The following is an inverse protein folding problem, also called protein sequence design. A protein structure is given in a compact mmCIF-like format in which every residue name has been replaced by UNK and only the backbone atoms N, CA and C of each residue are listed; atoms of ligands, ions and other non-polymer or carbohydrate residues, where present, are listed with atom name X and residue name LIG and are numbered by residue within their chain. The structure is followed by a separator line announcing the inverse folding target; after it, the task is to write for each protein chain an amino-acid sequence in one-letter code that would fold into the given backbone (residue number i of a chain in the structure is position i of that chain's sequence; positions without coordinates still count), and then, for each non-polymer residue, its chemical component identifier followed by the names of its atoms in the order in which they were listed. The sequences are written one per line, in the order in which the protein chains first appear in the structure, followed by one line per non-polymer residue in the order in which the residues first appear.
data_IF_317914590924
#
_entry.id   IF_317914590924
#
_cell.length_a   1.000
_cell.length_b   1.000
_cell.length_c   1.000
_cell.angle_alpha   90.00
_cell.angle_beta   90.00
_cell.angle_gamma   90.00
#
_symmetry.space_group_name_H-M   'P 1'
#
loop_
_entity.id
_entity.type
_entity.pdbx_description
1 polymer ?
#
# COMPACT_ATOMS: atom_id res chain seq x y z
N UNK A 1 -24.68 11.36 10.02
CA UNK A 1 -24.11 12.60 9.93
C UNK A 1 -23.24 12.94 10.58
N UNK A 2 -23.49 13.28 11.57
CA UNK A 2 -21.80 13.31 12.57
C UNK A 2 -21.09 12.25 12.67
N UNK A 3 -21.25 10.84 12.67
CA UNK A 3 -20.38 10.11 12.76
C UNK A 3 -19.46 9.94 11.30
N UNK A 4 -19.76 10.39 10.40
CA UNK A 4 -18.74 10.00 9.06
C UNK A 4 -17.81 11.55 9.08
N UNK A 5 -18.25 12.85 10.11
CA UNK A 5 -17.54 14.08 9.73
C UNK A 5 -16.46 13.83 10.85
N UNK A 6 -16.70 13.08 11.96
CA UNK A 6 -15.40 12.71 12.87
C UNK A 6 -14.68 11.46 12.24
N UNK A 7 -15.42 10.41 11.36
CA UNK A 7 -14.16 9.42 10.98
C UNK A 7 -13.66 10.00 9.78
N UNK A 8 -13.78 11.06 8.86
CA UNK A 8 -12.82 11.62 8.30
C UNK A 8 -11.33 12.84 9.65
N UNK A 9 -11.91 13.08 10.68
CA UNK A 9 -10.99 13.79 11.85
C UNK A 9 -10.24 12.69 11.95
N UNK A 10 -10.61 11.33 12.34
CA UNK A 10 -9.93 10.54 12.95
C UNK A 10 -8.94 9.76 11.56
N UNK A 11 -9.34 9.77 10.29
CA UNK A 11 -8.10 9.97 9.31
C UNK A 11 -7.18 10.48 9.34
N UNK A 12 -7.23 11.69 9.57
CA UNK A 12 -6.58 12.65 9.51
C UNK A 12 -5.29 12.40 10.19
N UNK A 13 -6.10 12.31 11.12
CA UNK A 13 -4.98 12.51 13.01
C UNK A 13 -4.12 10.96 12.78
N UNK A 14 -4.60 10.10 11.88
CA UNK A 14 -3.98 8.44 11.85
C UNK A 14 -2.86 9.01 10.42
N UNK A 15 -3.46 9.50 10.01
CA UNK A 15 -1.99 10.63 8.45
C UNK A 15 -0.83 10.79 9.50
N UNK A 16 -1.23 11.98 10.12
CA UNK A 16 -0.31 13.08 11.21
C UNK A 16 0.59 11.80 11.86
N UNK A 17 -0.52 10.44 12.83
CA UNK A 17 0.26 9.43 13.50
C UNK A 17 1.09 8.73 12.81
N UNK A 18 1.03 8.49 11.45
CA UNK A 18 1.70 7.49 10.59
C UNK A 18 2.63 8.32 10.26
N UNK A 19 2.89 9.51 9.98
CA UNK A 19 3.77 10.02 9.00
C UNK A 19 4.58 10.96 9.78
N UNK A 20 3.91 11.71 10.94
CA UNK A 20 5.18 12.28 12.48
C UNK A 20 6.19 11.64 12.75
N UNK A 21 6.18 10.42 12.84
CA UNK A 21 7.64 9.90 13.54
C UNK A 21 8.74 10.43 12.21
N UNK A 22 8.31 10.25 10.65
CA UNK A 22 9.28 10.36 9.96
C UNK A 22 9.98 11.66 9.87
N UNK A 23 9.43 12.60 10.15
CA UNK A 23 10.27 13.79 10.98
C UNK A 23 11.63 13.57 11.70
N UNK A 24 11.49 12.46 12.28
CA UNK A 24 12.90 11.66 13.01
C UNK A 24 14.01 11.26 11.84
N UNK A 25 13.10 11.64 10.26
CA UNK A 25 14.49 11.28 9.87
C UNK A 25 15.15 12.32 9.36
N UNK A 26 14.45 13.93 9.63
CA UNK A 26 15.23 14.55 9.31
C UNK A 26 16.62 15.16 10.21
N UNK A 27 15.77 14.80 12.15
CA UNK A 27 16.53 14.68 13.29
C UNK A 27 18.11 14.60 12.18
N UNK A 28 17.75 13.06 11.80
CA UNK A 28 19.07 12.12 11.47
C UNK A 28 20.18 12.06 10.27
N UNK A 29 19.23 13.56 9.72
CA UNK A 29 20.04 13.84 8.41
C UNK A 29 21.15 14.76 8.63
N UNK A 30 20.25 15.85 9.95
CA UNK A 30 20.93 16.48 10.55
C UNK A 30 22.43 16.14 11.14
N UNK A 31 22.16 14.89 11.76
CA UNK A 31 23.28 14.45 12.40
C UNK A 31 24.40 13.95 11.62
N UNK A 32 23.91 12.64 10.61
CA UNK A 32 24.96 12.01 9.65
C UNK A 32 23.83 11.34 8.24
N UNK A 33 23.94 12.21 7.06
CA UNK A 33 23.12 11.94 6.04
C UNK A 33 23.22 10.27 5.53
N UNK A 34 24.26 10.38 6.25
CA UNK A 34 24.42 8.49 5.24
C UNK A 34 23.42 7.70 6.37
N UNK A 35 23.15 8.11 7.66
CA UNK A 35 22.29 7.25 8.28
C UNK A 35 20.58 7.02 7.87
N UNK A 36 20.05 8.29 7.24
CA UNK A 36 18.53 8.53 6.87
C UNK A 36 17.95 6.98 6.31
N UNK A 37 18.92 6.76 5.27
CA UNK A 37 18.28 5.39 4.83
C UNK A 37 18.48 4.38 5.85
N UNK A 38 19.13 4.18 6.63
CA UNK A 38 18.52 2.96 7.80
C UNK A 38 17.61 3.47 8.74
N UNK A 39 17.08 4.85 8.97
CA UNK A 39 16.18 4.73 9.99
C UNK A 39 14.85 5.12 9.26
N UNK A 40 14.90 5.42 8.30
CA UNK A 40 13.49 5.81 7.57
C UNK A 40 12.65 4.60 7.92
N UNK A 41 12.84 3.52 7.50
CA UNK A 41 12.10 2.53 7.39
C UNK A 41 11.54 2.34 8.97
N UNK A 42 12.12 2.60 10.45
CA UNK A 42 12.19 2.03 11.34
C UNK A 42 11.32 2.87 11.79
N UNK A 43 11.62 4.61 11.37
CA UNK A 43 10.06 5.67 11.71
C UNK A 43 8.83 5.37 11.14
N UNK A 44 9.18 4.93 9.96
CA UNK A 44 8.05 4.81 8.83
C UNK A 44 6.98 3.65 9.75
N UNK A 45 7.96 2.62 10.18
CA UNK A 45 6.88 0.89 10.89
C UNK A 45 6.95 1.87 12.61
N UNK A 46 7.49 2.29 12.98
CA UNK A 46 6.73 3.21 14.00
C UNK A 46 5.01 3.61 13.76
N UNK A 47 5.43 4.43 13.05
CA UNK A 47 4.25 5.35 12.38
C UNK A 47 2.79 4.59 12.33
N UNK A 48 3.15 3.58 11.46
CA UNK A 48 2.60 2.29 11.25
C UNK A 48 1.96 1.35 12.69
N UNK A 49 2.85 1.04 13.82
CA UNK A 49 2.50 0.69 14.95
C UNK A 49 1.69 1.50 15.49
N UNK A 50 2.00 2.96 15.73
CA UNK A 50 0.68 3.89 16.58
C UNK A 50 -0.64 3.79 15.63
N UNK A 51 -0.78 3.72 14.25
CA UNK A 51 -1.95 3.96 13.49
C UNK A 51 -2.38 2.31 14.24
N UNK A 52 -2.45 1.41 14.38
CA UNK A 52 -2.66 0.19 15.00
C UNK A 52 -3.46 0.35 16.16
N UNK A 53 -2.20 0.59 17.44
CA UNK A 53 -2.26 1.05 18.73
C UNK A 53 -3.50 1.88 18.63
N UNK A 54 -3.43 2.68 18.32
CA UNK A 54 -4.82 3.96 17.48
C UNK A 54 -5.97 3.23 17.74
N UNK A 55 -6.37 2.76 16.71
CA UNK A 55 -7.09 2.28 16.08
C UNK A 55 -7.79 0.84 17.34
N UNK A 56 -7.00 0.09 17.51
CA UNK A 56 -7.33 -1.24 18.71
C UNK A 56 -7.79 -0.36 20.03
N UNK A 57 -7.33 0.52 20.56
CA UNK A 57 -7.25 0.75 21.98
C UNK A 57 -8.54 2.01 21.82
N UNK A 58 -8.22 3.09 21.23
CA UNK A 58 -8.81 4.35 21.43
C UNK A 58 -10.12 4.13 20.48
N UNK A 59 -9.98 4.01 19.20
CA UNK A 59 -11.67 3.35 18.19
C UNK A 59 -11.89 2.19 18.35
N UNK A 60 -11.51 1.06 19.11
CA UNK A 60 -11.77 -0.22 19.62
C UNK A 60 -12.17 -1.01 18.08
N UNK A 61 -11.33 -0.28 17.24
CA UNK A 61 -11.22 -1.48 15.94
C UNK A 61 -10.97 -2.72 16.25
N UNK A 62 -11.78 -3.69 15.51
CA UNK A 62 -11.26 -5.35 15.37
C UNK A 62 -10.13 -5.31 14.65
N UNK A 63 -8.65 -5.27 15.26
CA UNK A 63 -7.40 -4.92 14.30
C UNK A 63 -7.08 -6.76 13.68
N UNK A 64 -7.54 -7.38 14.79
CA UNK A 64 -6.65 -8.88 14.62
C UNK A 64 -8.13 -9.39 13.64
N UNK A 65 -9.23 -9.09 13.59
CA UNK A 65 -9.96 -9.12 11.93
C UNK A 65 -9.56 -8.93 10.69
N UNK A 66 -8.40 -8.27 10.46
CA UNK A 66 -8.07 -7.75 9.72
C UNK A 66 -6.72 -8.24 8.92
N UNK A 67 -6.55 -9.66 10.14
CA UNK A 67 -4.64 -10.66 9.35
C UNK A 67 -5.80 -11.80 9.36
N UNK A 68 -6.43 -12.25 9.20
CA UNK A 68 -6.98 -13.43 8.95
C UNK A 68 -5.97 -14.24 7.96
N UNK A 69 -6.10 -15.47 8.22
CA UNK A 69 -5.38 -16.41 7.42
C UNK A 69 -6.32 -16.28 5.75
N UNK A 70 -5.18 -16.19 4.40
CA UNK A 70 -5.62 -15.80 2.96
C UNK A 70 -6.26 -16.75 2.47
N UNK A 71 -6.67 -16.84 2.20
CA UNK A 71 -7.36 -18.56 0.76
C UNK A 71 -6.24 -18.82 0.16
N UNK A 72 -5.38 -19.68 -0.12
CA UNK A 72 -4.49 -20.14 -0.72
C UNK A 72 -4.30 -19.70 -2.22
N UNK A 73 -5.35 -19.83 -3.42
CA UNK A 73 -5.69 -19.68 -4.67
C UNK A 73 -5.49 -17.97 -4.83
N UNK A 74 -6.36 -17.62 -3.72
CA UNK A 74 -7.14 -16.41 -4.11
C UNK A 74 -5.50 -14.92 -4.03
N UNK A 75 -4.86 -15.90 -2.62
CA UNK A 75 -3.94 -15.08 -2.08
C UNK A 75 -2.57 -15.78 -3.43
N UNK A 76 -2.47 -16.65 -3.83
CA UNK A 76 -1.48 -17.03 -5.06
C UNK A 76 -1.80 -15.78 -6.49
N UNK A 77 -3.16 -16.03 -6.55
CA UNK A 77 -3.44 -14.52 -7.90
C UNK A 77 -3.04 -13.53 -7.22
N UNK A 78 -3.21 -13.00 -6.21
CA UNK A 78 -3.18 -11.49 -6.06
C UNK A 78 -1.43 -11.27 -5.58
N UNK A 79 -0.49 -12.25 -5.59
CA UNK A 79 1.00 -12.21 -6.03
C UNK A 79 0.64 -12.14 -7.02
N UNK A 80 0.37 -12.79 -8.01
CA UNK A 80 0.93 -13.11 -9.06
C UNK A 80 0.59 -11.85 -9.80
N UNK A 81 -0.56 -11.24 -9.38
CA UNK A 81 -1.26 -9.59 -10.17
C UNK A 81 -0.05 -8.53 -9.66
N UNK A 82 0.60 -8.45 -8.47
CA UNK A 82 1.39 -7.66 -8.17
C UNK A 82 2.68 -7.86 -8.37
N UNK A 83 2.86 -9.00 -8.81
CA UNK A 83 4.53 -9.13 -9.84
C UNK A 83 4.40 -8.67 -11.67
N UNK A 84 2.83 -9.09 -12.20
CA UNK A 84 2.85 -8.74 -13.45
C UNK A 84 2.49 -7.26 -13.26
N UNK A 85 1.80 -6.51 -12.43
CA UNK A 85 1.28 -5.21 -12.45
C UNK A 85 2.88 -4.52 -12.41
N UNK A 86 4.02 -5.05 -11.50
CA UNK A 86 5.39 -4.49 -11.28
C UNK A 86 6.27 -4.71 -12.81
N UNK A 87 6.01 -5.46 -13.68
CA UNK A 87 6.79 -5.86 -14.59
C UNK A 87 6.01 -4.58 -16.01
N UNK A 88 4.34 -4.52 -16.02
CA UNK A 88 3.94 -3.93 -16.60
C UNK A 88 4.53 -2.12 -16.29
N UNK A 89 4.88 -2.11 -15.05
CA UNK A 89 5.19 -0.89 -14.38
C UNK A 89 6.50 -0.32 -15.06
N UNK A 90 7.21 -1.69 -14.95
CA UNK A 90 9.06 -1.35 -15.47
C UNK A 90 8.63 -0.19 -16.61
N UNK A 91 8.09 -0.54 -17.40
CA UNK A 91 8.23 -0.43 -19.16
C UNK A 91 6.83 1.20 -19.12
N UNK A 92 5.88 1.48 -18.54
CA UNK A 92 5.35 2.58 -18.55
C UNK A 92 5.37 3.39 -17.85
N UNK A 93 5.81 3.62 -16.55
CA UNK A 93 6.27 4.21 -15.56
C UNK A 93 7.72 4.68 -15.26
N UNK A 94 8.32 3.80 -15.12
CA UNK A 94 9.95 4.14 -14.79
C UNK A 94 10.93 3.69 -15.63
N UNK A 95 10.29 3.24 -17.10
CA UNK A 95 11.57 3.19 -18.02
C UNK A 95 12.99 3.66 -18.05
N UNK A 96 12.97 5.20 -17.85
CA UNK A 96 13.84 6.36 -17.60
C UNK A 96 14.74 5.71 -16.86
N UNK A 97 14.40 5.51 -15.73
CA UNK A 97 14.81 4.94 -14.70
C UNK A 97 16.13 3.55 -14.43
N UNK A 98 14.75 2.75 -15.53
CA UNK A 98 15.48 1.13 -15.81
C UNK A 98 16.35 1.46 -17.05
N UNK A 99 16.32 2.52 -18.27
CA UNK A 99 17.33 2.77 -19.21
C UNK A 99 18.64 3.46 -18.87
N UNK A 100 18.79 4.51 -17.76
CA UNK A 100 19.48 4.98 -17.49
C UNK A 100 20.78 4.51 -16.24
N UNK A 101 20.64 3.14 -15.72
CA UNK A 101 20.87 2.44 -14.85
C UNK A 101 21.88 1.46 -15.40
N UNK A 102 23.16 2.06 -14.99
CA UNK A 102 24.24 0.95 -15.10
C UNK A 102 24.82 0.32 -12.98
N UNK A 103 23.92 -0.47 -12.60
CA UNK A 103 23.22 -0.17 -11.38
C UNK A 103 24.55 -1.52 -10.60
N UNK A 104 25.33 -1.27 -9.92
CA UNK A 104 25.98 -2.22 -9.59
C UNK A 104 25.32 -1.96 -8.03
N UNK A 105 24.57 -2.42 -7.41
CA UNK A 105 23.91 -1.97 -5.73
C UNK A 105 25.21 -2.67 -4.70
N UNK A 106 25.54 -1.56 -3.82
CA UNK A 106 26.27 -1.57 -3.08
C UNK A 106 25.52 -2.32 -1.31
N UNK A 107 26.11 -2.91 -0.52
CA UNK A 107 25.27 -3.11 0.75
C UNK A 107 24.62 -1.92 0.96
N UNK A 108 24.91 -0.94 1.14
CA UNK A 108 23.70 0.02 1.46
C UNK A 108 22.47 0.41 0.54
N UNK A 109 22.90 -0.14 -0.81
CA UNK A 109 21.66 -0.13 -1.64
C UNK A 109 20.93 -0.97 -1.75
N UNK A 110 21.70 -2.51 -1.22
CA UNK A 110 20.61 -3.34 -1.42
C UNK A 110 19.82 -3.78 0.31
N UNK A 111 20.48 -3.12 1.15
CA UNK A 111 19.48 -2.75 2.48
C UNK A 111 18.75 -1.93 1.93
N UNK A 112 18.89 -0.46 1.24
CA UNK A 112 17.50 0.63 1.23
C UNK A 112 16.63 -0.35 -0.32
N UNK A 113 16.36 -1.01 -1.04
CA UNK A 113 16.25 -1.79 -1.60
C UNK A 113 15.26 -3.18 -0.54
N UNK A 114 15.41 -3.27 0.01
CA UNK A 114 15.23 -4.81 0.91
C UNK A 114 14.32 -3.80 1.75
N UNK A 115 14.23 -3.07 2.60
CA UNK A 115 13.67 -2.09 3.27
C UNK A 115 12.46 -1.42 2.83
N UNK A 116 12.39 -0.90 1.60
CA UNK A 116 11.76 -0.45 0.72
C UNK A 116 10.31 -1.78 0.35
N UNK A 117 11.13 -2.87 -0.51
CA UNK A 117 10.48 -4.14 -0.82
C UNK A 117 9.94 -4.60 0.35
N UNK A 118 9.95 -4.24 1.80
CA UNK A 118 9.08 -5.34 3.03
C UNK A 118 8.74 -4.34 3.52
N UNK A 119 9.74 -3.73 4.37
CA UNK A 119 9.10 -2.91 5.26
C UNK A 119 8.32 -1.90 5.15
N UNK A 120 8.71 -0.56 4.49
CA UNK A 120 7.61 0.02 3.71
C UNK A 120 6.14 0.06 3.26
N UNK A 121 5.97 -1.17 2.73
CA UNK A 121 4.82 -1.81 2.70
C UNK A 121 4.26 -2.46 3.86
N UNK A 122 4.79 -2.76 4.54
CA UNK A 122 4.20 -3.27 6.05
C UNK A 122 3.78 -1.93 6.48
N UNK A 123 4.12 -1.03 6.79
CA UNK A 123 4.08 0.16 7.41
C UNK A 123 2.82 1.25 7.00
N UNK A 124 3.09 1.27 5.44
CA UNK A 124 2.36 1.67 4.78
C UNK A 124 0.85 1.18 4.59
N UNK A 125 0.97 -0.29 4.94
CA UNK A 125 -0.65 -1.15 4.72
C UNK A 125 -1.17 -0.98 6.06
N UNK A 126 -0.11 -0.50 7.06
CA UNK A 126 -0.63 -0.60 8.35
C UNK A 126 -1.26 1.35 8.70
N UNK A 127 -1.01 2.45 8.37
CA UNK A 127 -1.37 3.40 8.41
C UNK A 127 -2.44 3.84 7.39
N UNK A 128 -2.50 3.76 5.77
CA UNK A 128 -3.62 4.07 5.12
C UNK A 128 -4.02 2.86 5.37
N UNK A 129 -4.35 1.29 5.01
CA UNK A 129 -5.78 0.53 4.66
C UNK A 129 -6.51 0.74 6.55
N UNK A 130 -5.37 -0.30 6.95
CA UNK A 130 -5.39 -0.64 8.55
C UNK A 130 -6.13 0.70 9.14
N UNK A 131 -5.17 2.03 9.39
CA UNK A 131 -5.93 3.03 9.88
C UNK A 131 -6.78 3.60 9.62
N UNK A 132 -6.38 4.36 8.02
CA UNK A 132 -6.86 5.51 7.51
C UNK A 132 -8.55 5.04 6.61
N UNK A 133 -8.41 3.72 6.21
CA UNK A 133 -9.06 3.31 5.16
C UNK A 133 -10.70 2.66 5.97
N UNK A 134 -9.94 2.01 6.74
CA UNK A 134 -10.87 1.06 7.79
C UNK A 134 -12.04 1.93 8.86
N UNK A 135 -11.32 2.86 9.11
CA UNK A 135 -12.49 3.88 10.04
C UNK A 135 -12.96 4.31 8.84
N UNK A 136 -12.87 5.19 7.76
CA UNK A 136 -13.70 5.53 6.66
C UNK A 136 -14.52 4.32 6.14
N UNK A 137 -14.30 3.09 5.91
CA UNK A 137 -15.12 2.16 5.25
C UNK A 137 -15.99 2.07 6.36
N UNK A 138 -15.91 1.59 7.68
CA UNK A 138 -17.06 1.39 9.08
C UNK A 138 -17.79 2.55 8.74
N UNK A 139 -17.47 3.85 8.94
CA UNK A 139 -18.43 4.75 9.03
C UNK A 139 -19.25 5.09 7.51
N UNK A 140 -18.93 4.83 6.61
CA UNK A 140 -19.69 4.66 4.81
C UNK A 140 -20.27 3.40 4.97
N UNK A 141 -20.54 2.48 5.65
CA UNK A 141 -21.57 1.59 5.93
C UNK A 141 -21.56 0.84 4.55
N UNK A 142 -23.07 1.08 3.87
CA UNK A 142 -23.69 0.61 2.47
C UNK A 142 -23.29 1.56 1.42
N UNK A 143 -22.79 2.86 2.11
CA UNK A 143 -23.03 4.21 0.87
C UNK A 143 -21.68 3.77 -0.27
N UNK A 144 -21.84 3.50 -1.57
CA UNK A 144 -20.88 3.22 -2.58
C UNK A 144 -20.08 4.79 -2.44
N UNK A 145 -21.02 5.50 -2.65
CA UNK A 145 -20.39 7.00 -2.30
C UNK A 145 -18.91 7.59 -1.66
N UNK A 146 -19.39 6.89 -0.26
CA UNK A 146 -18.63 7.16 1.00
C UNK A 146 -17.72 5.94 0.80
N UNK A 147 -17.63 4.67 0.14
CA UNK A 147 -16.54 4.21 -0.20
C UNK A 147 -15.72 4.61 -1.39
N UNK A 148 -16.42 5.10 -2.12
CA UNK A 148 -15.07 6.19 -2.91
C UNK A 148 -14.07 6.54 -2.74
N UNK A 149 -14.95 7.73 -1.84
CA UNK A 149 -14.40 8.66 -1.10
C UNK A 149 -13.23 8.00 -0.23
N UNK A 150 -13.57 7.20 0.54
CA UNK A 150 -12.55 6.14 1.45
C UNK A 150 -10.98 5.86 0.27
N UNK A 151 -11.42 5.32 -0.34
CA UNK A 151 -10.40 4.83 -1.13
C UNK A 151 -9.86 6.15 -1.35
N UNK A 152 -10.10 7.56 -2.35
CA UNK A 152 -9.43 8.33 -2.27
C UNK A 152 -8.83 9.43 -1.33
N UNK A 153 -9.40 9.31 -0.44
CA UNK A 153 -8.60 10.03 1.17
C UNK A 153 -7.46 8.86 1.43
N UNK A 154 -7.81 8.09 0.91
CA UNK A 154 -6.92 6.71 1.93
C UNK A 154 -5.49 6.82 0.78
N UNK A 155 -5.66 7.07 -0.98
CA UNK A 155 -4.74 6.96 -1.26
C UNK A 155 -4.35 8.25 -1.60
N UNK A 156 -4.51 9.27 -1.62
CA UNK A 156 -3.91 10.54 -2.15
C UNK A 156 -2.89 11.18 -1.03
N UNK A 157 -3.20 10.95 0.05
CA UNK A 157 -1.44 11.05 0.98
C UNK A 157 -0.49 9.96 0.42
N UNK A 158 -0.84 9.04 0.58
CA UNK A 158 -0.04 8.03 0.15
C UNK A 158 0.58 8.30 -1.42
N UNK A 159 0.09 8.84 -2.39
CA UNK A 159 0.89 9.48 -3.75
C UNK A 159 1.78 9.98 -3.15
N UNK A 160 1.06 11.06 -2.27
CA UNK A 160 1.85 12.64 -1.74
C UNK A 160 3.16 12.73 -1.26
N UNK A 161 3.44 11.29 -0.55
CA UNK A 161 4.50 11.01 0.66
C UNK A 161 5.68 10.28 -0.51
N UNK A 162 5.37 9.66 -1.53
CA UNK A 162 6.18 9.13 -3.12
C UNK A 162 6.61 10.35 -3.60
N UNK A 163 6.33 11.75 -3.44
CA UNK A 163 6.85 12.76 -3.95
C UNK A 163 7.02 12.83 -5.52
N UNK A 164 6.28 12.15 -6.13
CA UNK A 164 6.54 11.80 -7.98
C UNK A 164 6.75 12.95 -8.62
N UNK A 165 8.01 12.74 -9.19
CA UNK A 165 8.68 13.76 -9.89
C UNK A 165 8.16 14.07 -11.19
N UNK A 166 7.54 12.89 -12.32
CA UNK A 166 6.58 13.07 -13.28
C UNK A 166 5.08 12.76 -13.19
N UNK A 167 4.79 13.00 -14.31
CA UNK A 167 3.04 12.56 -14.39
C UNK A 167 3.39 11.49 -14.60
N UNK A 168 4.09 10.61 -15.56
CA UNK A 168 3.33 8.67 -15.53
C UNK A 168 4.01 8.37 -14.62
N UNK A 169 4.40 8.62 -13.37
CA UNK A 169 4.88 8.05 -12.17
C UNK A 169 3.90 8.59 -10.64
N UNK A 170 3.04 9.84 -11.45
CA UNK A 170 1.84 10.25 -9.99
C UNK A 170 0.65 9.57 -10.90
N UNK A 171 0.19 9.08 -11.87
CA UNK A 171 -0.67 7.97 -12.60
C UNK A 171 -0.46 6.61 -11.87
N UNK A 172 0.81 6.60 -12.21
CA UNK A 172 1.18 4.97 -12.05
C UNK A 172 0.74 4.52 -9.75
N UNK A 173 1.13 5.35 -9.63
CA UNK A 173 1.03 5.59 -8.12
C UNK A 173 -0.63 5.59 -7.71
N UNK A 174 -0.90 6.61 -8.26
CA UNK A 174 -2.34 6.71 -7.92
C UNK A 174 -3.35 5.31 -8.60
N UNK A 175 -2.40 4.90 -9.67
CA UNK A 175 -3.52 4.00 -9.88
C UNK A 175 -3.10 2.46 -9.12
N UNK A 176 -2.35 2.07 -8.96
CA UNK A 176 -1.56 1.06 -7.23
C UNK A 176 -1.95 1.60 -6.36
N UNK A 177 -2.44 2.64 -5.77
CA UNK A 177 -2.72 3.15 -4.76
C UNK A 177 -4.37 2.83 -4.78
N UNK A 178 -5.25 2.94 -6.01
CA UNK A 178 -6.55 2.09 -6.09
C UNK A 178 -7.12 1.05 -6.12
N UNK A 179 -6.17 0.11 -6.56
CA UNK A 179 -5.90 -1.03 -6.98
C UNK A 179 -5.90 -1.83 -5.38
N UNK A 180 -4.73 -1.44 -4.66
CA UNK A 180 -4.27 -1.83 -3.15
C UNK A 180 -5.68 -1.38 -2.73
N UNK A 181 -6.24 -0.52 -2.72
CA UNK A 181 -7.11 0.16 -1.76
C UNK A 181 -8.47 -1.09 -2.05
N UNK A 182 -8.84 -1.18 -3.50
CA UNK A 182 -9.95 -1.94 -3.78
C UNK A 182 -9.79 -3.12 -3.16
N UNK A 183 -8.30 -4.05 -3.32
CA UNK A 183 -8.25 -5.14 -2.79
C UNK A 183 -8.74 -4.68 -1.28
N UNK A 184 -7.73 -3.98 -0.67
CA UNK A 184 -8.59 -4.02 0.72
C UNK A 184 -9.92 -4.11 1.28
N UNK A 185 -10.16 -3.05 0.80
CA UNK A 185 -12.15 -2.84 0.46
C UNK A 185 -12.72 -4.09 0.08
N UNK A 186 -12.43 -5.15 -0.77
CA UNK A 186 -13.49 -6.29 -1.09
C UNK A 186 -13.21 -7.67 0.23
N UNK A 187 -11.85 -7.95 0.42
CA UNK A 187 -11.20 -8.96 1.16
C UNK A 187 -11.60 -8.22 2.79
N UNK A 188 -11.57 -7.01 3.38
CA UNK A 188 -11.29 -6.83 4.23
C UNK A 188 -9.98 -7.33 5.40
N UNK A 189 -9.15 -7.74 4.98
CA UNK A 189 -7.74 -8.78 4.96
C UNK A 189 -6.72 -7.89 4.76
N UNK A 190 -5.62 -7.03 5.38
CA UNK A 190 -4.80 -6.64 5.00
C UNK A 190 -3.70 -7.80 4.23
N UNK A 191 -3.44 -8.51 4.52
CA UNK A 191 -2.44 -9.49 4.65
C UNK A 191 -2.93 -9.64 2.81
N UNK A 192 -3.84 -9.72 2.08
CA UNK A 192 -4.09 -9.53 0.47
C UNK A 192 -3.29 -8.22 -0.25
N UNK A 193 -3.88 -7.12 0.42
CA UNK A 193 -3.02 -5.53 -0.08
C UNK A 193 -1.65 -6.13 0.23
N UNK A 194 -1.25 -5.96 1.49
CA UNK A 194 0.32 -6.71 1.39
C UNK A 194 0.99 -7.22 0.51
N UNK A 195 -0.18 -8.39 0.10
CA UNK A 195 0.91 -9.18 -0.30
C UNK A 195 0.86 -8.73 -2.07
N UNK A 196 0.04 -7.98 -2.56
CA UNK A 196 -0.05 -7.32 -3.50
C UNK A 196 1.25 -5.98 -3.87
N UNK A 197 1.50 -5.54 -2.80
CA UNK A 197 1.95 -4.60 -2.72
C UNK A 197 3.19 -4.77 -2.70
N UNK A 198 3.58 -5.70 -1.80
CA UNK A 198 4.80 -6.34 -1.34
C UNK A 198 5.44 -7.38 -2.57
N UNK A 199 4.96 -8.11 -3.39
CA UNK A 199 5.15 -8.76 -4.53
C UNK A 199 5.54 -7.94 -5.85
N UNK A 200 4.67 -6.74 -5.64
CA UNK A 200 4.98 -6.03 -7.07
C UNK A 200 6.51 -4.63 -6.41
N UNK A 201 6.74 -4.54 -5.15
CA UNK A 201 7.78 -3.76 -4.76
C UNK A 201 9.11 -4.56 -5.05
N UNK A 202 9.35 -5.84 -4.24
CA UNK A 202 9.90 -7.08 -5.07
C UNK A 202 10.68 -6.90 -6.20
N UNK A 203 9.20 -7.05 -6.82
CA UNK A 203 9.76 -7.70 -8.36
C UNK A 203 10.28 -5.99 -9.11
N UNK A 204 9.87 -5.30 -8.53
CA UNK A 204 10.57 -4.08 -9.14
C UNK A 204 11.84 -4.00 -8.64
N UNK A 205 12.52 -3.95 -7.07
CA UNK A 205 13.44 -4.15 -6.73
C UNK A 205 14.53 -5.65 -7.60
N UNK A 206 13.95 -6.33 -7.92
CA UNK A 206 14.73 -7.88 -8.71
C UNK A 206 14.79 -6.89 -9.58
N UNK A 207 13.89 -6.19 -10.97
CA UNK A 207 14.12 -5.18 -12.12
C UNK A 207 15.03 -4.49 -11.88
N UNK A 208 15.51 -4.13 -11.08
CA UNK A 208 16.82 -2.97 -10.97
C UNK A 208 18.21 -2.82 -11.69
N UNK A 209 18.46 -4.63 -11.04
CA UNK A 209 19.91 -4.86 -11.84
C UNK A 209 19.90 -5.36 -12.84
N UNK A 210 18.66 -5.71 -13.80
CA UNK A 210 18.64 -6.43 -14.84
C UNK A 210 17.84 -5.66 -16.13
N UNK A 211 17.87 -4.08 -15.85
CA UNK A 211 16.38 -2.96 -16.38
C UNK A 211 16.46 -3.06 -17.41
N UNK A 212 17.86 -2.70 -18.30
CA UNK A 212 18.38 -2.76 -19.16
C UNK A 212 17.57 -3.96 -20.26
N UNK A 213 17.99 -5.15 -19.83
CA UNK A 213 17.62 -6.37 -20.55
C UNK A 213 15.99 -6.77 -20.45
N UNK A 214 15.75 -6.45 -19.51
CA UNK A 214 13.65 -6.25 -19.47
C UNK A 214 13.40 -5.33 -20.68
N UNK A 215 14.10 -4.21 -20.52
CA UNK A 215 13.79 -3.19 -21.69
C UNK A 215 14.06 -3.38 -22.92
N UNK A 216 14.71 -4.14 -23.16
CA UNK A 216 14.99 -4.75 -23.98
C UNK A 216 13.93 -5.78 -24.95
N UNK A 217 13.23 -6.47 -23.81
CA UNK A 217 12.56 -7.34 -24.69
C UNK A 217 11.08 -7.26 -24.07
N UNK A 218 10.52 -6.16 -25.29
CA UNK A 218 9.35 -5.71 -25.30
C UNK A 218 8.02 -6.66 -24.73
N UNK A 219 8.51 -8.07 -25.47
CA UNK A 219 7.73 -9.41 -25.19
C UNK A 219 6.86 -9.36 -23.51
N UNK A 220 7.99 -9.20 -22.51
CA UNK A 220 7.95 -9.58 -21.40
C UNK A 220 6.69 -8.20 -20.61
N UNK A 221 6.66 -7.02 -21.14
CA UNK A 221 5.74 -6.31 -20.90
C UNK A 221 4.08 -6.55 -21.29
N UNK A 222 3.87 -7.00 -22.20
CA UNK A 222 2.84 -8.12 -22.96
C UNK A 222 2.47 -9.13 -22.19
N UNK A 223 3.52 -9.83 -21.70
CA UNK A 223 3.15 -10.90 -20.77
C UNK A 223 2.68 -10.46 -19.25
N UNK A 224 3.39 -9.23 -18.91
CA UNK A 224 3.18 -8.66 -17.58
C UNK A 224 1.87 -8.13 -17.55
N UNK A 225 1.28 -7.32 -18.72
CA UNK A 225 -0.28 -6.79 -18.76
C UNK A 225 -1.30 -7.70 -18.93
N UNK A 226 -0.95 -9.05 -19.77
CA UNK A 226 -1.75 -10.10 -20.01
C UNK A 226 -2.56 -10.19 -18.79
N UNK A 227 -1.05 -10.92 -17.99
CA UNK A 227 -1.43 -11.71 -17.06
C UNK A 227 -2.19 -10.81 -15.87
N UNK A 228 -1.60 -9.47 -15.54
CA UNK A 228 -2.31 -8.69 -14.74
C UNK A 228 -3.34 -8.46 -15.12
N UNK A 229 -3.76 -8.66 -16.73
CA UNK A 229 -5.63 -8.11 -16.78
C UNK A 229 -6.39 -9.11 -16.85
N UNK A 230 -5.71 -10.74 -16.34
CA UNK A 230 -6.66 -11.89 -15.97
C UNK A 230 -6.84 -12.14 -14.43
N UNK A 231 -5.61 -12.31 -14.18
CA UNK A 231 -5.47 -12.54 -12.73
C UNK A 231 -5.97 -11.56 -11.90
N UNK A 232 -5.54 -10.09 -11.67
CA UNK A 232 -6.36 -9.26 -10.38
C UNK A 232 -7.68 -9.15 -11.12
N UNK A 233 -8.51 -8.81 -11.97
CA UNK A 233 -9.89 -9.19 -12.15
C UNK A 233 -10.35 -10.65 -11.40
N UNK A 234 -9.78 -11.66 -11.73
CA UNK A 234 -10.27 -13.08 -11.21
C UNK A 234 -10.18 -13.13 -9.66
N UNK A 235 -8.99 -12.67 -9.15
CA UNK A 235 -9.06 -11.98 -7.56
C UNK A 235 -9.76 -11.31 -6.95
N UNK A 236 -10.31 -9.69 -7.70
CA UNK A 236 -11.08 -9.51 -6.81
C UNK A 236 -12.47 -9.97 -6.83
N UNK A 237 -12.95 -10.51 -8.26
CA UNK A 237 -14.57 -11.23 -8.09
C UNK A 237 -14.33 -12.47 -6.80
N UNK A 238 -13.29 -12.96 -6.39
CA UNK A 238 -12.38 -13.90 -5.55
C UNK A 238 -13.43 -13.02 -4.34
N UNK A 239 -12.99 -12.47 -3.96
CA UNK A 239 -12.77 -10.86 -2.80
C UNK A 239 -13.83 -11.02 -2.63
N UNK A 240 -14.40 -10.43 -3.78
CA UNK A 240 -15.88 -9.82 -3.25
C UNK A 240 -16.80 -11.06 -3.28
N UNK A 241 -16.93 -11.79 -3.64
CA UNK A 241 -17.80 -13.20 -3.59
C UNK A 241 -17.50 -13.32 -1.83
N UNK A 242 -16.24 -13.47 -1.43
CA UNK A 242 -15.94 -13.56 0.39
C UNK A 242 -16.24 -12.84 1.16
N UNK A 243 -16.14 -11.40 0.67
CA UNK A 243 -16.27 -10.27 1.32
C UNK A 243 -17.50 -9.81 1.14
N UNK A 244 -18.97 -10.61 0.86
CA UNK A 244 -19.91 -10.33 1.61
C UNK A 244 -19.97 -11.00 2.64
N UNK A 245 -19.37 -12.44 2.91
CA UNK A 245 -20.01 -12.58 4.10
C UNK A 245 -19.07 -12.20 4.96
N UNK A 246 -18.07 -11.41 4.72
CA UNK A 246 -17.49 -10.73 6.20
C UNK A 246 -17.57 -9.38 6.32
N UNK A 247 -18.48 -8.87 7.22
CA UNK A 247 -19.03 -7.37 7.66
C UNK A 247 -17.77 -7.01 8.59
N UNK A 248 -16.64 -6.03 8.38
CA UNK A 248 -16.63 -4.89 9.42
C UNK A 248 -17.49 -4.91 10.53
N UNK A 249 -16.62 -5.60 11.58
CA UNK A 249 -17.39 -5.55 12.69
C UNK A 249 -17.95 -4.11 13.40
N UNK A 250 -18.66 -3.37 13.86
CA UNK A 250 -19.67 -2.33 13.87
C UNK A 250 -18.36 -1.75 15.32
N UNK A 251 -17.91 -0.47 15.28
CA UNK A 251 -17.48 -0.07 16.32
C UNK A 251 -18.54 0.47 17.19
N UNK A 252 -19.10 -0.30 18.31
CA UNK A 252 -20.20 -0.09 19.06
C UNK A 252 -20.39 0.93 20.05
N UNK A 253 -19.64 1.62 20.03
CA UNK A 253 -19.54 2.94 21.40
C UNK A 253 -18.98 4.34 20.57
N UNK A 254 -18.02 4.19 19.45
CA UNK A 254 -17.57 5.47 19.82
C UNK A 254 -18.91 6.57 18.28
N UNK A 255 -19.50 5.88 17.86
CA UNK A 255 -20.65 6.29 16.62
C UNK A 255 -22.00 7.03 17.03
N UNK A 256 -22.04 6.63 18.34
CA UNK A 256 -23.38 6.76 19.39
C UNK A 256 -22.96 7.80 20.54
N UNK A 257 -22.01 8.30 20.63
CA UNK A 257 -21.50 9.74 21.53
C UNK A 257 -21.28 10.33 20.33
#
# INVERSE_FOLDING_TARGET
MKNYKSAVGYAVLMILLGVLPMLGCAVVDLIDKSLESYFLPVFYLIGGLLCVLFSKQVLKVDTDSCFRKPQPLTFALVVISGIAWSLADVYLANRQTFENNDFIPTFKEIYGMAATAFISPVAEELIFRLGVMTVLLIAAGKSTMKKVVAIVVSCLPWVCIHFPRTSARFVDLVVTGIVISVIYMLSKNLVYSLAFHMSANIMTMLAMPIGKQLLANSHLMYVGITVAAVCLPTALVMLHRRGKCEAFQPMSSLLTA
#
